data_IF_067031228228
#
_entry.id   IF_067031228228
#
_cell.length_a   1.000
_cell.length_b   1.000
_cell.length_c   1.000
_cell.angle_alpha   90.00
_cell.angle_beta   90.00
_cell.angle_gamma   90.00
#
_symmetry.space_group_name_H-M   'P 1'
#
loop_
_entity.id
_entity.type
_entity.pdbx_description
1 polymer ?
#
# COMPACT_ATOMS: atom_id res chain seq x y z
N UNK A 1 -77.60 0.06 -22.79
CA UNK A 1 -77.14 -0.42 -21.42
C UNK A 1 -75.92 0.83 -21.05
N UNK A 2 -76.07 1.75 -20.26
CA UNK A 2 -75.35 2.81 -19.38
C UNK A 2 -74.46 2.59 -18.28
N UNK A 3 -73.03 1.89 -18.49
CA UNK A 3 -72.18 1.79 -17.24
C UNK A 3 -72.57 3.32 -16.41
N UNK A 4 -73.26 2.97 -15.15
CA UNK A 4 -73.20 3.42 -14.08
C UNK A 4 -71.79 3.93 -13.70
N UNK A 5 -70.75 5.09 -13.86
CA UNK A 5 -69.53 5.12 -13.51
C UNK A 5 -69.95 5.88 -11.87
N UNK A 6 -69.32 4.62 -11.28
CA UNK A 6 -69.15 5.08 -9.48
C UNK A 6 -67.92 6.29 -9.13
N UNK A 7 -68.43 7.31 -8.88
CA UNK A 7 -67.79 8.20 -8.48
C UNK A 7 -67.84 8.06 -6.98
N UNK A 8 -66.45 7.67 -6.47
CA UNK A 8 -65.82 7.80 -4.72
C UNK A 8 -66.65 9.53 -4.48
N UNK A 9 -67.05 9.05 -3.08
CA UNK A 9 -67.06 10.19 -2.16
C UNK A 9 -65.44 11.15 -2.32
N UNK A 10 -65.42 12.38 -2.49
CA UNK A 10 -64.45 12.81 -2.07
C UNK A 10 -64.52 13.92 -0.39
N UNK A 11 -63.65 13.30 -0.04
CA UNK A 11 -63.52 13.57 1.19
C UNK A 11 -63.72 15.44 1.42
N UNK A 12 -64.24 15.86 2.46
CA UNK A 12 -64.35 17.51 2.53
C UNK A 12 -62.83 18.28 2.99
N UNK A 13 -62.95 19.47 2.31
CA UNK A 13 -61.54 20.37 2.57
C UNK A 13 -61.13 20.36 4.14
N UNK A 14 -61.47 19.96 4.81
CA UNK A 14 -61.52 20.12 6.55
C UNK A 14 -61.10 18.99 6.87
N UNK A 15 -61.60 17.79 6.11
CA UNK A 15 -61.20 16.29 6.62
C UNK A 15 -59.39 15.95 5.96
N UNK A 16 -59.66 16.28 5.07
CA UNK A 16 -58.38 16.44 3.98
C UNK A 16 -57.20 17.37 4.89
N UNK A 17 -57.73 18.45 5.33
CA UNK A 17 -56.49 19.28 6.19
C UNK A 17 -56.65 18.79 7.79
N UNK A 18 -57.24 18.13 8.26
CA UNK A 18 -56.90 17.23 9.59
C UNK A 18 -56.15 16.20 9.54
N UNK A 19 -55.92 15.22 7.69
CA UNK A 19 -55.20 14.27 7.87
C UNK A 19 -54.10 15.20 7.96
N UNK A 20 -53.80 15.96 6.95
CA UNK A 20 -52.62 16.56 6.49
C UNK A 20 -51.66 16.87 7.80
N UNK A 21 -52.21 17.19 8.87
CA UNK A 21 -51.77 18.04 10.51
C UNK A 21 -51.84 16.41 11.18
N UNK A 22 -52.07 15.65 11.15
CA UNK A 22 -51.82 14.24 11.39
C UNK A 22 -50.74 13.30 10.65
N UNK A 23 -50.99 13.44 9.66
CA UNK A 23 -49.53 13.02 8.62
C UNK A 23 -48.82 13.46 8.95
N UNK A 24 -48.28 14.94 8.83
CA UNK A 24 -47.51 15.20 8.84
C UNK A 24 -46.45 14.77 10.13
N UNK A 25 -46.42 14.80 11.28
CA UNK A 25 -45.81 14.45 12.48
C UNK A 25 -45.64 12.65 12.49
N UNK A 26 -46.46 12.00 11.92
CA UNK A 26 -46.19 10.59 11.80
C UNK A 26 -45.14 10.51 11.09
N UNK A 27 -45.09 11.10 9.91
CA UNK A 27 -44.27 11.04 8.36
C UNK A 27 -42.58 11.52 9.23
N UNK A 28 -42.66 12.71 10.12
CA UNK A 28 -41.22 12.79 10.70
C UNK A 28 -41.39 12.00 11.49
N UNK A 29 -41.93 11.44 12.88
CA UNK A 29 -41.48 10.08 13.41
C UNK A 29 -41.13 9.34 12.76
N UNK A 30 -41.19 8.49 11.37
CA UNK A 30 -41.05 7.55 10.86
C UNK A 30 -39.77 8.14 10.83
N UNK A 31 -39.54 9.10 9.90
CA UNK A 31 -38.23 9.69 9.41
C UNK A 31 -37.03 9.14 10.66
N UNK A 32 -37.61 10.44 11.83
CA UNK A 32 -36.50 10.00 12.47
C UNK A 32 -36.12 8.96 13.40
N UNK A 33 -37.01 7.87 13.47
CA UNK A 33 -36.66 6.72 13.98
C UNK A 33 -35.86 5.79 12.67
N UNK A 34 -36.31 5.61 11.40
CA UNK A 34 -35.31 5.36 10.49
C UNK A 34 -33.89 5.84 10.08
N UNK A 35 -34.25 7.43 10.40
CA UNK A 35 -32.62 7.95 10.45
C UNK A 35 -31.80 7.33 11.45
N UNK A 36 -32.24 7.06 12.48
CA UNK A 36 -31.24 6.77 14.29
C UNK A 36 -31.05 5.00 13.87
N UNK A 37 -32.00 4.10 13.64
CA UNK A 37 -32.11 2.86 13.34
C UNK A 37 -30.66 2.65 12.01
N UNK A 38 -30.72 3.83 10.68
CA UNK A 38 -30.15 3.91 9.67
C UNK A 38 -28.26 3.72 10.56
N UNK A 39 -28.18 4.69 11.22
CA UNK A 39 -27.22 5.55 12.01
C UNK A 39 -26.64 4.09 12.61
N UNK A 40 -27.57 3.62 14.29
CA UNK A 40 -27.05 2.46 14.24
C UNK A 40 -26.84 1.26 13.39
N UNK A 41 -27.31 1.08 12.24
CA UNK A 41 -26.53 -0.14 11.54
C UNK A 41 -25.14 0.69 10.59
N UNK A 42 -25.00 1.67 10.62
CA UNK A 42 -23.77 2.01 9.57
C UNK A 42 -22.88 1.96 10.77
N UNK A 43 -22.88 1.84 12.23
CA UNK A 43 -21.74 1.14 13.07
C UNK A 43 -21.33 0.07 13.34
N UNK A 44 -21.97 -1.23 12.46
CA UNK A 44 -21.24 -2.17 12.69
C UNK A 44 -20.56 -2.73 11.71
N UNK A 45 -19.81 -3.22 11.84
CA UNK A 45 -18.56 -3.38 11.70
C UNK A 45 -18.53 -3.65 10.51
N UNK A 46 -19.27 -4.45 9.55
CA UNK A 46 -19.12 -4.95 8.30
C UNK A 46 -19.49 -3.40 7.19
N UNK A 47 -20.10 -2.33 7.89
CA UNK A 47 -20.52 -1.28 7.14
C UNK A 47 -18.74 -0.36 7.14
N UNK A 48 -18.51 -0.49 8.22
CA UNK A 48 -16.86 0.07 8.19
C UNK A 48 -16.07 -0.67 7.60
N UNK A 49 -15.85 -1.91 7.52
CA UNK A 49 -15.39 -2.33 6.18
C UNK A 49 -15.35 -2.15 5.13
N UNK A 50 -16.51 -2.02 4.68
CA UNK A 50 -17.37 -1.80 3.44
C UNK A 50 -16.97 -0.38 2.97
N UNK A 51 -17.57 1.02 3.73
CA UNK A 51 -16.52 2.40 3.39
C UNK A 51 -14.97 1.92 3.55
N UNK A 52 -14.29 1.36 4.32
CA UNK A 52 -13.11 1.74 3.89
C UNK A 52 -12.39 0.86 2.43
N UNK A 53 -12.73 -0.28 2.48
CA UNK A 53 -12.40 -1.21 0.96
C UNK A 53 -13.16 -0.08 -0.25
N UNK A 54 -14.48 0.48 -0.34
CA UNK A 54 -14.61 1.24 -1.03
C UNK A 54 -13.43 2.73 -0.91
N UNK A 55 -13.55 3.49 0.11
CA UNK A 55 -12.11 4.18 -0.11
C UNK A 55 -10.85 4.09 -0.70
N UNK A 56 -10.27 2.64 -0.33
CA UNK A 56 -8.82 2.31 -0.82
C UNK A 56 -9.29 1.96 -2.22
N UNK A 57 -10.18 1.45 -2.62
CA UNK A 57 -10.48 1.47 -4.42
C UNK A 57 -10.28 2.65 -4.80
N UNK A 58 -11.01 3.76 -4.49
CA UNK A 58 -11.38 5.26 -4.99
C UNK A 58 -9.68 6.44 -4.68
N UNK A 59 -8.77 5.60 -4.02
CA UNK A 59 -7.63 5.96 -3.62
C UNK A 59 -6.63 5.67 -4.95
N UNK A 60 -6.83 3.98 -4.88
CA UNK A 60 -5.91 3.37 -6.01
C UNK A 60 -6.28 3.09 -7.64
N UNK A 61 -7.61 3.56 -7.50
CA UNK A 61 -7.88 3.96 -9.28
C UNK A 61 -7.42 5.29 -9.68
N UNK A 62 -6.44 6.20 -8.61
CA UNK A 62 -5.80 7.32 -9.23
C UNK A 62 -4.34 7.08 -9.74
N UNK A 63 -3.71 5.50 -8.86
CA UNK A 63 -3.02 4.96 -9.34
C UNK A 63 -2.46 4.36 -10.78
N UNK A 64 -1.76 4.48 -11.73
CA UNK A 64 -2.03 3.80 -13.13
C UNK A 64 -1.44 2.21 -12.55
N UNK A 65 -1.12 1.48 -11.77
CA UNK A 65 -0.70 0.13 -11.04
C UNK A 65 -1.07 0.74 -9.57
N UNK A 66 -2.06 0.28 -8.90
CA UNK A 66 -2.52 -0.43 -7.53
C UNK A 66 -1.19 -1.12 -6.60
N UNK A 67 -0.92 -0.46 -5.26
CA UNK A 67 -0.23 -1.19 -4.69
C UNK A 67 -0.68 -2.13 -3.90
N UNK A 68 -0.18 -3.17 -4.23
CA UNK A 68 -0.96 -4.37 -3.56
C UNK A 68 -1.38 -4.62 -2.29
N UNK A 69 -2.32 -4.66 -1.88
CA UNK A 69 -2.33 -4.63 -0.09
C UNK A 69 -1.43 -5.32 1.01
N UNK A 70 -1.60 -6.70 0.54
CA UNK A 70 -0.20 -7.27 0.85
C UNK A 70 0.60 -6.87 1.19
N UNK A 71 1.77 -6.24 0.35
CA UNK A 71 2.65 -5.45 0.67
C UNK A 71 2.63 -4.28 1.83
N UNK A 72 1.61 -3.73 1.54
CA UNK A 72 1.38 -2.56 2.16
C UNK A 72 2.35 -2.54 3.87
N UNK A 73 1.78 -3.86 4.46
CA UNK A 73 2.33 -4.15 5.88
C UNK A 73 3.42 -3.97 5.99
N UNK A 74 4.47 -4.90 4.71
CA UNK A 74 5.61 -4.87 5.12
C UNK A 74 6.50 -3.86 4.84
N UNK A 75 6.07 -2.70 3.71
CA UNK A 75 6.92 -1.52 3.41
C UNK A 75 6.49 -0.52 5.17
N UNK A 76 5.72 -0.66 5.85
CA UNK A 76 4.94 0.09 7.21
C UNK A 76 6.13 -0.58 8.45
N UNK A 77 5.84 -1.70 8.68
CA UNK A 77 7.25 -2.53 9.45
C UNK A 77 8.26 -2.19 8.81
N UNK A 78 9.44 -1.60 7.60
CA UNK A 78 10.43 -1.32 7.46
C UNK A 78 10.67 -0.06 7.49
N UNK A 79 10.04 0.61 7.38
CA UNK A 79 9.71 2.24 7.76
C UNK A 79 9.85 2.21 9.09
N UNK A 80 9.29 1.57 10.06
CA UNK A 80 9.19 1.53 11.70
C UNK A 80 10.50 1.31 12.46
N UNK A 81 11.54 0.14 11.12
CA UNK A 81 12.53 -0.36 11.77
C UNK A 81 13.63 0.76 11.13
N UNK A 82 13.68 1.38 10.01
CA UNK A 82 14.59 1.71 9.63
C UNK A 82 14.20 3.80 9.31
N UNK A 83 13.30 3.82 9.33
CA UNK A 83 12.94 5.36 9.13
C UNK A 83 12.26 5.72 7.88
N UNK A 84 12.84 4.92 7.10
CA UNK A 84 12.29 4.88 5.68
C UNK A 84 10.89 5.20 5.07
N UNK A 85 10.33 6.24 4.67
CA UNK A 85 8.83 6.81 4.32
C UNK A 85 8.72 4.91 3.61
N UNK A 86 7.20 4.81 3.78
CA UNK A 86 6.71 3.12 3.60
C UNK A 86 6.79 3.30 1.92
N UNK A 87 5.70 4.46 1.46
CA UNK A 87 5.31 4.80 0.02
C UNK A 87 6.89 5.29 -0.44
N UNK A 88 7.77 5.50 0.20
CA UNK A 88 9.08 5.88 -0.64
C UNK A 88 9.50 4.02 -1.34
N UNK A 89 9.61 3.46 -0.50
CA UNK A 89 9.84 1.51 -0.45
C UNK A 89 8.80 1.11 -1.51
N UNK A 90 7.36 1.44 -1.26
CA UNK A 90 6.53 1.01 -2.68
C UNK A 90 6.55 2.09 -3.89
N UNK A 91 7.39 2.95 -3.99
CA UNK A 91 7.90 3.80 -5.58
C UNK A 91 8.98 2.87 -5.84
N UNK A 92 9.65 2.33 -4.89
CA UNK A 92 10.68 2.09 -5.21
C UNK A 92 10.50 0.27 -5.89
N UNK A 93 9.83 -0.61 -5.45
CA UNK A 93 9.12 -2.04 -5.92
C UNK A 93 8.04 -1.77 -7.14
N UNK A 94 7.67 -0.72 -7.31
CA UNK A 94 7.00 -0.53 -8.31
C UNK A 94 7.82 -0.62 -9.64
N UNK A 95 8.89 0.72 -9.39
CA UNK A 95 10.30 0.76 -10.50
C UNK A 95 10.77 -0.23 -10.56
N UNK A 96 11.29 -0.99 -9.70
CA UNK A 96 12.29 -2.19 -10.20
C UNK A 96 11.36 -3.20 -10.76
N UNK A 97 10.25 -3.87 -10.14
CA UNK A 97 9.73 -4.67 -10.81
C UNK A 97 7.95 -4.97 -11.10
N UNK A 98 7.57 -3.50 -11.20
CA UNK A 98 6.19 -3.19 -10.91
C UNK A 98 5.24 -3.91 -10.10
N UNK A 99 5.84 -4.00 -9.13
CA UNK A 99 5.08 -4.95 -7.53
C UNK A 99 5.18 -6.43 -7.77
N UNK A 100 6.27 -7.12 -8.15
CA UNK A 100 6.79 -8.51 -8.52
C UNK A 100 5.88 -9.45 -9.69
N UNK A 101 5.75 -8.27 -10.66
CA UNK A 101 5.42 -8.71 -11.78
C UNK A 101 5.86 -9.31 -12.82
N UNK A 102 7.30 -8.74 -13.04
CA UNK A 102 7.97 -9.09 -13.73
C UNK A 102 8.39 -10.53 -13.41
N UNK A 103 8.55 -11.07 -15.22
CA UNK A 103 8.70 -12.37 -14.45
C UNK A 103 10.04 -13.10 -14.47
N UNK A 104 11.23 -13.11 -14.82
CA UNK A 104 12.67 -13.09 -14.54
C UNK A 104 12.82 -12.55 -13.11
N UNK A 105 12.85 -11.96 -12.43
CA UNK A 105 12.99 -11.14 -11.24
C UNK A 105 14.65 -10.71 -11.53
N UNK A 106 15.14 -10.98 -12.48
CA UNK A 106 16.36 -10.77 -13.01
C UNK A 106 16.57 -9.62 -14.11
N UNK A 107 17.41 -8.80 -13.86
CA UNK A 107 17.73 -7.64 -14.66
C UNK A 107 18.88 -8.41 -15.93
N UNK A 108 18.72 -7.68 -17.21
CA UNK A 108 20.35 -7.75 -17.83
C UNK A 108 21.35 -7.20 -17.62
N UNK A 109 21.28 -6.68 -16.25
CA UNK A 109 22.27 -5.90 -15.61
C UNK A 109 22.98 -6.60 -14.66
N UNK A 110 21.93 -7.90 -13.98
CA UNK A 110 22.13 -8.70 -13.34
C UNK A 110 21.44 -8.67 -11.73
N UNK A 111 20.60 -7.87 -11.47
CA UNK A 111 20.68 -7.12 -10.62
C UNK A 111 19.00 -8.27 -10.24
N UNK A 112 18.96 -8.61 -9.06
CA UNK A 112 18.20 -9.93 -8.46
C UNK A 112 16.97 -9.47 -7.54
N UNK A 113 15.88 -9.94 -7.42
CA UNK A 113 14.85 -10.03 -6.43
C UNK A 113 13.79 -8.62 -6.72
N UNK A 114 13.09 -8.65 -5.66
CA UNK A 114 11.82 -8.00 -5.57
C UNK A 114 12.17 -6.28 -5.41
N UNK A 115 13.69 -5.87 -5.00
CA UNK A 115 13.76 -4.64 -5.01
C UNK A 115 15.19 -4.66 -6.14
N UNK A 116 15.50 -5.49 -6.80
CA UNK A 116 16.27 -5.69 -7.91
C UNK A 116 18.06 -5.55 -7.05
N UNK A 117 18.16 -5.88 -6.46
CA UNK A 117 19.54 -5.41 -5.97
C UNK A 117 20.98 -6.13 -6.83
N UNK A 118 22.19 -5.69 -6.80
CA UNK A 118 22.87 -6.24 -7.81
C UNK A 118 23.55 -6.87 -6.50
N UNK A 119 24.14 -8.62 -6.70
CA UNK A 119 24.72 -9.22 -5.94
C UNK A 119 25.62 -8.76 -5.22
N UNK A 120 26.77 -8.14 -5.45
CA UNK A 120 27.06 -7.66 -4.60
C UNK A 120 27.14 -5.85 -3.52
N UNK A 121 26.01 -5.83 -4.10
CA UNK A 121 25.64 -4.83 -3.07
C UNK A 121 24.76 -5.45 -1.80
N UNK A 122 24.05 -6.60 -2.10
CA UNK A 122 23.55 -7.21 -1.75
C UNK A 122 24.01 -7.99 -0.45
N UNK A 123 25.42 -8.78 -0.56
CA UNK A 123 26.69 -9.56 -0.26
C UNK A 123 27.28 -8.47 0.33
N UNK A 124 27.67 -7.61 0.02
CA UNK A 124 28.73 -6.14 0.18
C UNK A 124 29.66 -6.45 -0.79
N UNK A 125 30.26 -5.81 -0.91
CA UNK A 125 31.91 -5.33 -1.95
C UNK A 125 32.94 -5.68 -1.69
N UNK A 126 32.70 -5.79 -0.60
CA UNK A 126 34.47 -6.55 0.01
C UNK A 126 34.50 -8.10 -0.09
N UNK A 127 33.50 -8.62 -0.67
CA UNK A 127 33.45 -9.98 -1.32
C UNK A 127 34.52 -10.27 -2.47
N UNK A 128 35.60 -10.66 -2.25
CA UNK A 128 36.94 -11.12 -3.45
C UNK A 128 36.59 -11.05 -4.27
N UNK A 129 34.55 -11.50 -5.08
CA UNK A 129 34.37 -12.05 -6.87
C UNK A 129 33.96 -11.06 -7.25
N UNK A 130 33.89 -9.35 -6.02
CA UNK A 130 32.87 -8.34 -6.60
C UNK A 130 33.83 -7.49 -7.66
N UNK A 131 32.91 -6.96 -8.46
CA UNK A 131 33.47 -6.35 -9.53
C UNK A 131 32.88 -6.27 -10.29
N UNK A 132 33.25 -4.49 -11.35
CA UNK A 132 32.03 -4.36 -12.95
C UNK A 132 30.70 -3.62 -12.07
N UNK A 133 30.28 -4.29 -12.68
CA UNK A 133 28.65 -3.60 -11.90
C UNK A 133 27.89 -4.17 -10.98
N UNK A 134 28.70 -5.06 -10.10
CA UNK A 134 28.28 -5.86 -8.79
C UNK A 134 27.94 -6.82 -9.08
N UNK A 135 27.86 -7.69 -10.03
CA UNK A 135 27.60 -9.48 -10.04
C UNK A 135 28.28 -10.17 -9.19
N UNK A 136 29.61 -9.98 -9.36
CA UNK A 136 30.37 -11.10 -8.44
C UNK A 136 30.25 -12.87 -9.14
N UNK A 137 31.09 -13.32 -8.84
CA UNK A 137 30.51 -14.62 -8.74
C UNK A 137 30.71 -15.27 -7.12
N UNK A 138 29.84 -15.32 -6.81
CA UNK A 138 28.87 -15.57 -5.63
C UNK A 138 28.13 -16.67 -5.49
N UNK A 139 28.05 -17.68 -4.60
CA UNK A 139 27.43 -18.74 -4.89
C UNK A 139 25.90 -18.68 -3.67
N UNK A 140 24.69 -19.07 -4.45
CA UNK A 140 23.61 -18.72 -3.93
C UNK A 140 23.44 -18.56 -2.12
N UNK A 141 23.80 -19.73 -1.43
CA UNK A 141 24.23 -20.12 0.20
C UNK A 141 25.12 -18.80 -0.02
N UNK A 142 26.01 -18.20 -0.27
CA UNK A 142 27.21 -17.08 0.13
C UNK A 142 26.05 -15.70 0.16
N UNK A 143 25.21 -15.76 -0.84
CA UNK A 143 24.75 -14.18 -0.92
C UNK A 143 23.42 -13.78 -0.32
N UNK A 144 22.98 -15.10 0.25
CA UNK A 144 21.86 -14.87 1.27
C UNK A 144 22.27 -15.39 2.53
N UNK A 145 23.64 -15.39 2.79
CA UNK A 145 24.03 -16.11 4.22
C UNK A 145 23.81 -14.27 4.89
N UNK A 146 23.50 -14.41 6.02
CA UNK A 146 23.78 -13.14 7.26
C UNK A 146 25.12 -13.13 7.26
N UNK A 147 25.52 -14.30 8.02
CA UNK A 147 27.20 -14.28 8.29
C UNK A 147 27.93 -13.10 7.33
N UNK A 148 27.86 -14.01 6.00
CA UNK A 148 28.79 -13.56 4.93
C UNK A 148 28.26 -11.83 4.70
N UNK A 149 27.12 -11.62 4.40
CA UNK A 149 26.34 -10.18 4.36
C UNK A 149 27.27 -9.02 5.49
N UNK A 150 27.11 -9.62 6.39
CA UNK A 150 27.46 -8.91 7.56
C UNK A 150 29.33 -8.56 7.52
N UNK A 151 30.13 -10.05 6.90
CA UNK A 151 31.42 -10.08 6.89
C UNK A 151 31.82 -8.99 6.12
N UNK A 152 31.16 -8.89 4.14
CA UNK A 152 31.44 -8.58 3.44
C UNK A 152 30.94 -7.29 3.13
N UNK A 153 30.04 -6.50 4.65
CA UNK A 153 29.51 -5.42 4.62
C UNK A 153 28.33 -4.62 3.74
N UNK A 154 27.21 -6.25 3.27
CA UNK A 154 26.32 -5.70 2.59
C UNK A 154 24.98 -5.26 3.01
N UNK A 155 24.08 -5.10 2.14
CA UNK A 155 23.00 -4.49 3.09
C UNK A 155 21.73 -5.78 2.84
N UNK A 156 21.69 -6.87 2.74
CA UNK A 156 20.72 -7.84 2.64
C UNK A 156 20.11 -7.87 4.10
N UNK A 157 18.93 -8.05 4.46
CA UNK A 157 18.42 -8.41 5.44
C UNK A 157 17.39 -9.81 5.99
N UNK A 158 18.04 -10.74 6.77
CA UNK A 158 17.34 -11.43 6.92
C UNK A 158 16.09 -11.01 7.95
N UNK A 159 14.66 -10.93 7.42
CA UNK A 159 13.68 -10.00 7.92
C UNK A 159 13.10 -10.70 8.71
N UNK A 160 12.57 -11.85 8.33
CA UNK A 160 11.56 -12.81 8.36
C UNK A 160 12.31 -13.73 9.81
N UNK A 161 13.74 -13.73 9.91
CA UNK A 161 14.45 -14.29 11.17
C UNK A 161 14.45 -16.30 10.34
N UNK A 162 14.38 -15.90 9.27
CA UNK A 162 14.36 -17.65 8.69
C UNK A 162 16.40 -18.14 8.80
N UNK A 163 16.66 -17.38 8.77
CA UNK A 163 18.20 -17.85 8.59
C UNK A 163 18.67 -17.52 7.13
N UNK A 164 17.95 -16.94 6.49
CA UNK A 164 18.66 -16.36 5.09
C UNK A 164 18.01 -14.66 4.48
N UNK A 165 19.21 -14.55 4.02
CA UNK A 165 18.69 -13.07 3.49
C UNK A 165 18.00 -13.31 2.16
N UNK A 166 17.04 -13.66 1.91
CA UNK A 166 16.59 -13.65 0.52
C UNK A 166 16.30 -12.93 -0.46
N UNK A 167 16.75 -11.80 -1.76
CA UNK A 167 16.03 -10.84 -2.40
C UNK A 167 14.78 -11.31 -3.10
N UNK A 168 14.57 -12.44 -2.76
CA UNK A 168 13.32 -13.14 -3.47
C UNK A 168 12.22 -13.47 -2.20
N UNK A 169 12.36 -13.34 -1.12
CA UNK A 169 11.42 -12.88 -0.12
C UNK A 169 11.32 -11.89 -0.11
N UNK A 170 9.91 -11.32 0.05
CA UNK A 170 9.49 -10.08 -0.15
C UNK A 170 9.57 -9.20 1.27
N UNK A 171 9.83 -9.82 2.36
CA UNK A 171 10.04 -9.37 3.37
C UNK A 171 11.82 -9.30 3.81
N UNK A 172 12.42 -9.83 3.01
CA UNK A 172 13.58 -9.66 3.18
C UNK A 172 14.34 -8.67 2.58
N UNK A 173 13.24 -8.34 1.08
CA UNK A 173 14.04 -7.95 -0.15
C UNK A 173 13.35 -5.99 0.09
N UNK A 174 12.39 -6.25 0.91
CA UNK A 174 11.83 -4.69 1.34
C UNK A 174 12.79 -4.00 2.42
N UNK A 175 13.24 -5.06 3.40
CA UNK A 175 13.35 -4.73 4.95
C UNK A 175 15.46 -4.28 4.19
N UNK A 176 15.92 -4.75 3.36
CA UNK A 176 17.04 -4.54 2.58
C UNK A 176 16.86 -3.23 1.58
N UNK A 177 16.03 -3.32 1.28
CA UNK A 177 16.10 -1.70 0.46
C UNK A 177 15.76 -0.82 1.46
N UNK A 178 15.25 -0.70 2.87
CA UNK A 178 14.96 0.32 3.76
C UNK A 178 16.63 0.32 4.45
N UNK A 179 16.94 -0.99 4.68
CA UNK A 179 18.39 -0.51 5.16
C UNK A 179 19.08 0.40 4.70
N UNK A 180 19.47 -0.26 3.24
CA UNK A 180 19.75 0.94 2.32
C UNK A 180 19.53 1.84 2.07
N UNK A 181 18.63 2.46 1.63
CA UNK A 181 18.00 3.87 1.65
C UNK A 181 17.81 4.66 2.93
N UNK A 182 18.15 4.29 4.12
CA UNK A 182 18.32 4.35 4.69
C UNK A 182 19.41 4.90 5.39
N UNK A 183 20.57 4.23 4.97
CA UNK A 183 22.07 4.66 5.27
C UNK A 183 22.35 5.90 4.34
N UNK A 184 21.88 6.02 3.35
CA UNK A 184 22.57 6.97 2.06
C UNK A 184 21.38 8.18 2.60
N UNK A 185 20.45 8.32 4.21
CA UNK A 185 20.41 9.48 4.16
C UNK A 185 18.36 9.84 4.09
N UNK A 186 17.89 8.91 3.41
CA UNK A 186 16.26 8.43 3.31
C UNK A 186 15.22 9.26 4.73
N UNK A 187 15.78 8.05 5.80
CA UNK A 187 15.14 8.70 6.85
C UNK A 187 15.68 10.10 7.41
N UNK A 188 16.69 10.49 6.75
CA UNK A 188 16.96 12.02 7.43
C UNK A 188 16.66 12.99 6.72
N UNK A 189 15.81 12.78 5.60
CA UNK A 189 15.03 13.27 4.37
C UNK A 189 15.87 13.69 3.14
N UNK A 190 17.02 13.17 3.26
CA UNK A 190 17.78 13.09 2.44
C UNK A 190 17.63 12.03 1.09
N UNK A 191 16.04 12.69 0.23
CA UNK A 191 15.50 11.17 -0.44
C UNK A 191 16.29 10.96 -1.65
N UNK A 192 16.48 12.05 -2.34
CA UNK A 192 16.70 12.18 -3.74
C UNK A 192 17.99 11.67 -3.67
N UNK A 193 19.19 11.87 -2.75
CA UNK A 193 20.21 11.72 -2.46
C UNK A 193 20.30 9.76 -2.47
N UNK A 194 19.92 9.54 -1.55
CA UNK A 194 19.04 8.20 -1.25
C UNK A 194 19.02 7.37 -2.36
N UNK A 195 18.08 7.82 -3.39
CA UNK A 195 17.36 7.04 -4.30
C UNK A 195 18.85 6.61 -5.49
N UNK A 196 19.08 8.43 -5.68
CA UNK A 196 20.34 8.40 -6.61
C UNK A 196 21.17 7.58 -6.03
N UNK A 197 21.63 7.02 -5.15
CA UNK A 197 22.51 6.01 -4.72
C UNK A 197 22.17 4.74 -5.35
N UNK A 198 20.54 4.52 -4.43
CA UNK A 198 20.24 3.06 -5.23
C UNK A 198 20.62 2.94 -6.61
N UNK A 199 20.27 3.90 -7.50
CA UNK A 199 20.27 3.62 -9.08
C UNK A 199 20.78 4.87 -9.46
N UNK A 200 22.36 5.47 -10.18
CA UNK A 200 22.64 6.72 -10.66
C UNK A 200 22.48 7.04 -11.90
N UNK A 201 20.95 7.27 -11.92
CA UNK A 201 19.80 8.16 -13.01
C UNK A 201 18.92 8.91 -12.31
N UNK A 202 19.16 10.13 -13.06
CA UNK A 202 18.65 11.18 -13.20
C UNK A 202 16.97 10.96 -13.24
N UNK A 203 16.46 9.97 -14.57
CA UNK A 203 15.60 9.52 -15.02
C UNK A 203 15.03 8.70 -13.90
N UNK A 204 15.53 7.45 -12.89
CA UNK A 204 14.92 6.97 -12.17
C UNK A 204 14.63 7.87 -10.91
N UNK A 205 15.59 8.66 -10.16
CA UNK A 205 15.40 9.67 -9.60
C UNK A 205 13.95 10.18 -9.82
N UNK A 206 13.66 10.79 -10.88
CA UNK A 206 12.26 11.66 -11.19
C UNK A 206 11.23 10.58 -11.15
N UNK A 207 11.74 9.66 -11.82
CA UNK A 207 10.47 8.29 -11.79
C UNK A 207 9.52 8.07 -10.22
N UNK A 208 10.99 7.58 -9.70
CA UNK A 208 10.34 7.50 -7.84
C UNK A 208 10.00 8.05 -7.31
N UNK A 209 10.50 9.18 -7.46
CA UNK A 209 9.49 10.47 -6.79
C UNK A 209 8.65 10.65 -7.18
N UNK A 210 8.44 10.77 -8.45
CA UNK A 210 6.77 10.84 -8.98
C UNK A 210 5.98 10.30 -8.20
N UNK A 211 6.20 8.59 -8.22
CA UNK A 211 5.35 7.66 -7.20
C UNK A 211 5.35 7.64 -6.05
N UNK A 212 6.79 7.98 -5.55
CA UNK A 212 6.45 8.47 -4.00
C UNK A 212 5.63 9.72 -3.56
N UNK A 213 5.65 10.90 -4.36
CA UNK A 213 4.81 11.86 -3.96
C UNK A 213 3.20 11.55 -4.42
N UNK A 214 3.09 11.08 -5.30
CA UNK A 214 1.59 10.27 -5.63
C UNK A 214 1.13 9.42 -4.26
N UNK A 215 1.75 8.66 -4.37
CA UNK A 215 1.28 7.33 -3.11
C UNK A 215 1.53 8.63 -1.88
N UNK A 216 2.20 9.09 -1.29
CA UNK A 216 2.29 9.83 -0.10
C UNK A 216 1.12 10.69 0.13
N UNK A 217 0.59 11.27 -1.36
CA UNK A 217 -0.84 12.01 -0.76
C UNK A 217 -2.01 11.10 -0.25
N UNK A 218 -1.91 10.15 -0.26
CA UNK A 218 -2.94 9.15 0.59
C UNK A 218 -2.19 8.35 1.64
N UNK A 219 -1.16 9.11 2.36
CA UNK A 219 0.12 8.01 3.09
C UNK A 219 -1.20 7.42 4.43
N UNK A 220 -1.59 8.39 5.26
CA UNK A 220 -2.89 8.33 6.35
C UNK A 220 -3.87 7.07 6.16
N UNK A 221 -4.34 7.74 4.80
CA UNK A 221 -5.52 6.78 4.74
C UNK A 221 -5.08 5.26 4.62
N UNK A 222 -4.22 5.64 3.29
CA UNK A 222 -3.97 3.86 2.80
C UNK A 222 -3.18 3.01 4.38
N UNK A 223 -2.57 3.64 4.92
CA UNK A 223 -1.98 2.86 6.27
C UNK A 223 -3.22 2.40 7.44
N UNK A 224 -3.84 3.54 7.57
CA UNK A 224 -5.38 3.36 8.07
C UNK A 224 -5.82 1.91 7.74
N UNK A 225 -6.31 2.30 6.05
CA UNK A 225 -7.30 1.13 5.48
C UNK A 225 -6.51 0.06 5.41
N UNK A 226 -4.93 -0.18 5.53
CA UNK A 226 -4.83 -1.76 5.82
C UNK A 226 -4.40 -2.62 7.11
N UNK A 227 -4.02 -1.54 7.83
CA UNK A 227 -3.77 -1.30 10.03
C UNK A 227 -5.01 -2.20 10.42
N UNK A 228 -6.10 -1.48 10.01
CA UNK A 228 -7.40 -1.77 10.84
C UNK A 228 -7.97 -2.84 10.27
N UNK A 229 -7.29 -3.55 9.12
CA UNK A 229 -7.99 -4.97 8.71
C UNK A 229 -6.74 -6.14 9.47
N UNK A 230 -5.60 -5.68 10.30
CA UNK A 230 -5.11 -6.79 10.87
C UNK A 230 -5.25 -7.25 12.11
N UNK A 231 -6.33 -6.37 13.08
CA UNK A 231 -6.10 -6.47 14.74
C UNK A 231 -7.49 -7.25 14.66
N UNK A 232 -8.19 -7.97 13.65
CA UNK A 232 -9.59 -9.39 14.15
C UNK A 232 -9.00 -9.92 13.32
#
# INVERSE_FOLDING_TARGET
MAKKKNNKPMLSPATKLGMIALLIPIAITVYVLTFFAWKELQTLPIFEKLAQQKAIEEIQEQFDISIPEKFIPVYIAAEEKYGVPWTLLAAHHRIETRFSTVKTMVSSAGAEGHMQFMPCTFVGWRHPTCSGLGKGSISKAELMSPETIAKYGGYGVDANGDGIADPYDIEDAVFSAANYLSKYGAAKGEIKKAIFQYNHSEKYVENVLHYYQLYNAYHDELKAAVLLNREK
#
